data_IF_213756396694
#
_entry.id   IF_213756396694
#
_cell.length_a   1.000
_cell.length_b   1.000
_cell.length_c   1.000
_cell.angle_alpha   90.00
_cell.angle_beta   90.00
_cell.angle_gamma   90.00
#
_symmetry.space_group_name_H-M   'P 1'
#
loop_
_entity.id
_entity.type
_entity.pdbx_description
1 polymer ?
#
# COMPACT_ATOMS: atom_id res chain seq x y z
N UNK A 1 -11.20 25.06 12.37
CA UNK A 1 -11.71 23.87 11.13
C UNK A 1 -12.58 23.00 11.80
N UNK A 2 -13.97 22.69 11.80
CA UNK A 2 -14.82 21.91 12.13
C UNK A 2 -14.84 20.44 11.96
N UNK A 3 -14.99 19.39 12.21
CA UNK A 3 -15.23 18.09 11.75
C UNK A 3 -15.49 18.08 10.04
N UNK A 4 -16.38 18.20 9.74
CA UNK A 4 -17.01 18.49 8.22
C UNK A 4 -16.30 19.23 7.22
N UNK A 5 -15.59 21.00 7.89
CA UNK A 5 -14.69 21.02 7.00
C UNK A 5 -13.49 20.36 6.69
N UNK A 6 -12.97 19.81 7.51
CA UNK A 6 -11.44 18.59 7.62
C UNK A 6 -11.73 17.73 6.60
N UNK A 7 -12.96 17.09 6.72
CA UNK A 7 -13.35 15.84 6.12
C UNK A 7 -13.35 16.42 4.51
N UNK A 8 -14.10 17.34 4.35
CA UNK A 8 -14.74 18.11 2.59
C UNK A 8 -13.00 18.33 1.99
N UNK A 9 -12.33 19.01 3.13
CA UNK A 9 -11.12 19.67 2.56
C UNK A 9 -9.99 18.47 2.06
N UNK A 10 -9.50 17.41 3.02
CA UNK A 10 -8.93 15.82 2.46
C UNK A 10 -10.01 15.54 1.39
N UNK A 11 -10.86 15.46 1.63
CA UNK A 11 -11.67 15.14 0.06
C UNK A 11 -11.07 15.77 -0.82
N UNK A 12 -11.59 16.75 -1.06
CA UNK A 12 -11.25 17.56 -2.08
C UNK A 12 -9.82 17.59 -2.75
N UNK A 13 -8.71 17.71 -1.70
CA UNK A 13 -7.47 17.93 -1.80
C UNK A 13 -6.57 16.76 -1.92
N UNK A 14 -6.92 15.33 -1.24
CA UNK A 14 -6.46 13.85 -1.51
C UNK A 14 -6.64 13.45 -2.54
N UNK A 15 -8.68 12.72 -2.12
CA UNK A 15 -9.19 11.60 -3.40
C UNK A 15 -9.73 12.23 -4.45
N UNK A 16 -10.17 13.57 -4.63
CA UNK A 16 -10.45 14.11 -6.06
C UNK A 16 -9.13 14.00 -6.95
N UNK A 17 -8.21 14.58 -6.50
CA UNK A 17 -6.78 14.38 -7.35
C UNK A 17 -6.87 12.91 -8.26
N UNK A 18 -6.44 11.88 -7.02
CA UNK A 18 -6.42 10.46 -7.22
C UNK A 18 -7.93 10.24 -7.92
N UNK A 19 -8.61 10.54 -7.92
CA UNK A 19 -10.07 9.85 -8.88
C UNK A 19 -9.83 10.52 -10.12
N UNK A 20 -9.58 12.10 -10.77
CA UNK A 20 -9.08 12.56 -11.28
C UNK A 20 -7.94 11.08 -12.34
N UNK A 21 -7.19 11.46 -11.69
CA UNK A 21 -5.74 10.68 -12.13
C UNK A 21 -6.12 9.14 -12.85
N UNK A 22 -6.53 8.17 -11.76
CA UNK A 22 -8.01 7.12 -12.24
C UNK A 22 -8.78 7.16 -13.52
N UNK A 23 -9.26 8.61 -13.34
CA UNK A 23 -10.48 8.83 -14.82
C UNK A 23 -9.67 8.97 -15.53
N UNK A 24 -8.57 9.67 -15.90
CA UNK A 24 -7.79 10.15 -16.95
C UNK A 24 -7.11 8.43 -17.65
N UNK A 25 -6.63 7.50 -16.86
CA UNK A 25 -6.27 6.46 -17.54
C UNK A 25 -7.39 5.72 -17.43
N UNK A 26 -8.71 5.29 -17.19
CA UNK A 26 -9.82 4.71 -17.59
C UNK A 26 -10.62 5.27 -19.11
N UNK A 27 -10.14 6.84 -19.07
CA UNK A 27 -10.91 7.22 -20.56
C UNK A 27 -9.61 6.80 -21.80
N UNK A 28 -8.27 6.89 -21.49
CA UNK A 28 -7.29 6.50 -21.73
C UNK A 28 -7.39 5.14 -22.87
N UNK A 29 -7.98 4.16 -21.66
CA UNK A 29 -7.94 2.59 -22.12
C UNK A 29 -9.33 2.80 -23.27
N UNK A 30 -10.54 3.48 -23.02
CA UNK A 30 -11.53 3.69 -23.66
C UNK A 30 -11.21 3.72 -25.38
N UNK A 31 -9.66 5.25 -25.27
CA UNK A 31 -9.62 5.67 -26.22
C UNK A 31 -8.80 5.04 -27.14
N UNK A 32 -8.13 4.38 -26.47
CA UNK A 32 -6.38 4.06 -26.98
C UNK A 32 -6.05 2.29 -26.76
N UNK A 33 -7.19 1.83 -26.03
CA UNK A 33 -6.56 0.32 -25.59
C UNK A 33 -5.54 0.04 -24.96
N UNK A 34 -4.92 0.68 -24.30
CA UNK A 34 -3.79 0.91 -23.39
C UNK A 34 -3.24 -0.67 -23.42
N UNK A 35 -1.92 -1.46 -23.15
CA UNK A 35 -1.82 -2.54 -22.73
C UNK A 35 -1.15 -2.16 -21.31
N UNK A 36 -2.17 -2.81 -20.18
CA UNK A 36 -1.81 -2.67 -18.98
C UNK A 36 -0.67 -3.40 -18.30
N UNK A 37 -0.21 -4.70 -19.19
CA UNK A 37 0.54 -5.41 -19.14
C UNK A 37 2.02 -4.77 -19.42
N UNK A 38 2.22 -4.23 -20.43
CA UNK A 38 3.64 -2.56 -20.50
C UNK A 38 3.45 -1.95 -19.26
N UNK A 39 2.18 -1.39 -19.21
CA UNK A 39 2.32 -0.01 -18.20
C UNK A 39 2.24 -0.63 -16.62
N UNK A 40 2.10 -2.06 -16.17
CA UNK A 40 2.05 -2.96 -15.09
C UNK A 40 4.10 -3.17 -14.90
N UNK A 41 4.60 -3.87 -16.21
CA UNK A 41 5.91 -3.61 -15.79
C UNK A 41 7.00 -2.65 -15.59
N UNK A 42 6.06 -1.32 -16.62
CA UNK A 42 7.36 -0.18 -16.19
C UNK A 42 7.15 0.11 -14.75
N UNK A 43 5.82 -0.34 -14.28
CA UNK A 43 5.73 0.60 -12.91
C UNK A 43 6.29 -0.66 -11.68
N UNK A 44 6.36 -2.15 -11.75
CA UNK A 44 6.70 -2.80 -11.04
C UNK A 44 8.19 -2.65 -10.94
N UNK A 45 8.98 -2.57 -12.33
CA UNK A 45 10.27 -2.66 -12.85
C UNK A 45 11.24 -1.72 -12.56
N UNK A 46 10.36 -0.64 -13.07
CA UNK A 46 11.78 1.02 -13.07
C UNK A 46 10.86 1.75 -11.61
N UNK A 47 9.90 2.16 -12.10
CA UNK A 47 8.86 3.22 -11.02
C UNK A 47 9.30 2.83 -9.58
N UNK A 48 8.14 1.51 -9.55
CA UNK A 48 8.42 1.31 -7.85
C UNK A 48 10.18 1.05 -6.97
N UNK A 49 10.69 0.44 -7.68
CA UNK A 49 12.22 0.28 -6.97
C UNK A 49 12.68 1.48 -7.03
N UNK A 50 12.55 2.30 -7.92
CA UNK A 50 12.85 3.86 -7.92
C UNK A 50 12.90 4.35 -6.78
N UNK A 51 11.03 4.67 -7.06
CA UNK A 51 10.50 5.33 -5.37
C UNK A 51 11.09 4.80 -4.29
N UNK A 52 11.18 3.22 -4.36
CA UNK A 52 11.36 2.86 -2.60
C UNK A 52 12.51 2.97 -2.50
N UNK A 53 13.65 2.95 -3.77
CA UNK A 53 15.04 3.54 -2.83
C UNK A 53 15.06 4.61 -2.44
N UNK A 54 14.42 5.65 -3.47
CA UNK A 54 14.55 7.11 -2.94
C UNK A 54 14.06 7.17 -1.42
N UNK A 55 13.15 6.60 -1.42
CA UNK A 55 12.14 6.97 0.10
C UNK A 55 13.02 6.60 0.72
N UNK A 56 13.60 5.50 1.47
CA UNK A 56 13.97 4.33 2.04
C UNK A 56 15.73 5.32 2.40
N UNK A 57 16.61 5.66 1.07
CA UNK A 57 17.27 6.62 1.16
C UNK A 57 17.26 7.66 1.84
N UNK A 58 16.34 8.13 1.86
CA UNK A 58 16.02 9.74 2.45
C UNK A 58 15.18 9.60 3.57
N UNK A 59 15.16 8.49 4.16
CA UNK A 59 14.36 8.29 5.48
C UNK A 59 15.21 7.35 6.40
N UNK A 60 15.49 8.26 7.49
CA UNK A 60 15.76 8.08 8.98
C UNK A 60 15.01 6.91 9.34
N UNK A 61 15.50 5.51 9.45
CA UNK A 61 14.94 5.12 10.30
C UNK A 61 14.93 5.16 11.29
N UNK A 62 13.97 4.72 12.46
CA UNK A 62 14.24 4.51 14.25
C UNK A 62 13.39 3.29 14.63
N UNK A 63 13.45 3.44 16.11
CA UNK A 63 12.82 2.13 16.78
C UNK A 63 11.38 2.33 15.82
N UNK A 64 10.60 3.54 15.94
CA UNK A 64 9.11 3.54 15.52
C UNK A 64 8.89 2.99 14.07
N UNK A 65 9.41 2.48 13.14
CA UNK A 65 9.43 1.80 11.83
C UNK A 65 9.64 0.19 12.53
N UNK A 66 9.79 -0.18 13.47
CA UNK A 66 9.69 -1.99 14.06
C UNK A 66 8.22 -1.96 14.42
N UNK A 67 7.49 -0.66 15.35
CA UNK A 67 6.59 -0.73 15.84
C UNK A 67 5.14 -0.90 14.68
N UNK A 68 5.51 -0.24 13.76
CA UNK A 68 4.49 -0.29 12.35
C UNK A 68 4.47 -1.68 11.79
N UNK A 69 6.33 -2.17 11.80
CA UNK A 69 5.88 -3.64 11.40
C UNK A 69 5.47 -4.73 12.48
N UNK A 70 5.25 -4.46 12.95
CA UNK A 70 4.72 -5.71 14.56
C UNK A 70 3.18 -5.59 13.88
N UNK A 71 2.86 -3.89 14.37
CA UNK A 71 1.45 -3.83 14.00
C UNK A 71 0.71 -4.15 12.57
N UNK A 72 1.12 -4.29 11.62
CA UNK A 72 0.72 -4.47 10.47
C UNK A 72 1.01 -6.18 10.17
N UNK A 73 1.92 -6.32 10.88
CA UNK A 73 1.80 -8.00 10.98
C UNK A 73 0.35 -8.78 11.72
N UNK A 74 0.00 -8.07 12.58
CA UNK A 74 -0.34 -8.53 13.87
C UNK A 74 -2.12 -7.88 13.08
N UNK A 75 -2.20 -7.14 12.67
CA UNK A 75 -3.35 -6.59 11.07
C UNK A 75 -3.42 -7.92 10.59
N UNK A 76 -2.45 -8.61 9.72
CA UNK A 76 -2.58 -9.13 8.50
C UNK A 76 -2.95 -10.23 9.45
N UNK A 77 -2.57 -11.02 10.54
CA UNK A 77 -2.69 -12.00 10.92
C UNK A 77 -4.15 -12.26 11.32
N UNK A 78 -4.67 -11.11 11.72
CA UNK A 78 -6.07 -11.08 12.14
C UNK A 78 -7.43 -11.20 11.16
N UNK A 79 -6.72 -10.47 9.97
CA UNK A 79 -7.80 -10.07 8.62
C UNK A 79 -7.49 -11.71 8.09
N UNK A 80 -6.57 -12.37 8.47
CA UNK A 80 -6.27 -13.97 8.09
C UNK A 80 -7.39 -14.88 8.95
N UNK A 81 -7.92 -14.68 10.00
CA UNK A 81 -8.36 -15.18 10.82
C UNK A 81 -9.59 -15.07 10.84
N UNK A 82 -10.04 -13.97 10.98
CA UNK A 82 -11.24 -13.69 10.52
C UNK A 82 -12.02 -13.96 9.38
N UNK A 83 -11.34 -13.98 8.04
CA UNK A 83 -11.90 -14.37 6.74
C UNK A 83 -11.53 -15.69 6.65
N UNK A 84 -10.80 -16.60 7.95
CA UNK A 84 -11.13 -18.18 7.67
C UNK A 84 -12.76 -18.48 8.74
N UNK A 85 -13.08 -17.52 10.02
CA UNK A 85 -14.11 -17.53 10.32
C UNK A 85 -15.12 -17.37 10.32
N UNK A 86 -15.47 -15.92 8.71
CA UNK A 86 -16.34 -15.62 8.49
C UNK A 86 -16.77 -16.59 7.04
N UNK A 87 -15.56 -17.03 6.66
CA UNK A 87 -16.18 -17.95 5.12
C UNK A 87 -16.49 -19.46 5.91
N UNK A 88 -16.05 -19.83 6.44
CA UNK A 88 -16.69 -20.94 7.20
C UNK A 88 -18.34 -20.95 7.63
N UNK A 89 -18.61 -19.95 8.36
CA UNK A 89 -19.34 -19.32 8.89
C UNK A 89 -20.74 -19.72 7.92
N UNK A 90 -20.16 -18.66 6.42
CA UNK A 90 -20.78 -18.60 5.43
C UNK A 90 -20.83 -20.37 4.36
N UNK A 91 -20.43 -21.07 4.78
CA UNK A 91 -20.20 -22.32 4.33
C UNK A 91 -19.47 -22.63 3.34
N UNK A 92 -18.23 -21.69 3.12
CA UNK A 92 -17.74 -21.37 1.77
C UNK A 92 -16.83 -23.05 1.84
N UNK A 93 -16.04 -23.09 0.65
CA UNK A 93 -15.19 -24.10 0.48
C UNK A 93 -13.80 -23.40 0.47
N UNK A 94 -12.59 -24.89 1.06
CA UNK A 94 -11.35 -23.48 1.09
C UNK A 94 -10.78 -22.87 -0.45
N UNK A 95 -11.50 -23.44 -1.10
CA UNK A 95 -10.48 -22.09 -2.45
C UNK A 95 -11.69 -20.97 -2.23
N UNK A 96 -12.77 -20.95 -1.60
CA UNK A 96 -13.38 -19.90 -1.91
C UNK A 96 -13.27 -18.85 -0.51
N UNK A 97 -12.48 -20.07 0.68
CA UNK A 97 -12.07 -19.41 1.85
C UNK A 97 -10.73 -18.40 1.59
N UNK A 98 -10.16 -19.06 1.02
CA UNK A 98 -8.54 -18.93 0.49
C UNK A 98 -8.70 -17.86 -0.58
N UNK A 99 -9.45 -17.60 -1.85
CA UNK A 99 -9.91 -15.93 -2.41
C UNK A 99 -10.23 -14.84 -1.31
N UNK A 100 -11.48 -15.29 -0.43
CA UNK A 100 -11.60 -14.11 0.91
C UNK A 100 -10.67 -13.91 1.13
N UNK A 101 -9.50 -14.73 1.88
CA UNK A 101 -8.36 -14.23 2.43
C UNK A 101 -7.39 -13.19 2.15
N UNK A 102 -7.12 -13.89 0.63
CA UNK A 102 -6.73 -12.82 -0.58
C UNK A 102 -7.18 -11.55 -0.39
N UNK A 103 -8.31 -11.24 -0.52
CA UNK A 103 -8.99 -9.96 -0.26
C UNK A 103 -8.74 -9.81 1.03
N UNK A 104 -8.83 -9.65 1.67
CA UNK A 104 -9.07 -9.14 3.26
C UNK A 104 -7.80 -8.95 3.49
N UNK A 105 -6.98 -9.88 3.68
CA UNK A 105 -4.98 -9.44 4.07
C UNK A 105 -4.83 -8.20 2.86
N UNK A 106 -4.71 -8.83 1.83
CA UNK A 106 -4.06 -7.44 1.27
C UNK A 106 -4.83 -6.41 0.34
N UNK A 107 -3.95 -5.56 0.27
CA UNK A 107 -4.70 -4.33 -0.34
C UNK A 107 -3.76 -3.57 -1.15
N UNK A 108 -4.46 -2.72 -1.79
CA UNK A 108 -3.45 -1.95 -2.98
C UNK A 108 -2.22 -0.99 -2.21
N UNK A 109 -1.28 -1.19 -1.34
CA UNK A 109 -0.99 -0.19 -0.64
C UNK A 109 0.23 0.32 -1.51
N UNK A 110 0.74 -0.50 -2.41
CA UNK A 110 1.58 0.02 -3.60
C UNK A 110 1.48 1.49 -4.45
N UNK A 111 -0.13 1.21 -5.03
CA UNK A 111 -0.70 2.00 -5.74
C UNK A 111 -1.53 2.84 -5.29
N UNK A 112 -2.41 2.86 -4.33
CA UNK A 112 -3.27 3.40 -3.55
C UNK A 112 -2.99 4.33 -2.27
N UNK A 113 -2.43 2.92 -1.64
CA UNK A 113 -1.83 3.47 -0.26
C UNK A 113 -0.81 4.88 0.21
N UNK A 114 0.23 4.51 -0.98
CA UNK A 114 1.26 5.37 -1.12
C UNK A 114 0.40 6.88 -1.74
N UNK A 115 -0.05 6.82 -2.67
CA UNK A 115 -0.79 8.11 -3.46
C UNK A 115 -1.40 8.89 -2.90
N UNK A 116 -2.20 7.84 -1.26
CA UNK A 116 -3.37 8.26 -0.76
C UNK A 116 -2.17 8.90 0.81
N UNK A 117 -1.38 8.22 1.02
CA UNK A 117 -0.48 9.09 2.49
C UNK A 117 0.11 10.39 1.91
N UNK A 118 0.68 10.28 0.46
CA UNK A 118 1.74 11.32 0.30
C UNK A 118 0.35 12.30 0.34
N UNK A 119 -0.97 12.41 -0.11
CA UNK A 119 -1.65 13.28 -0.69
C UNK A 119 -2.55 14.13 0.75
N UNK A 120 -2.63 12.91 1.70
CA UNK A 120 -2.63 12.90 3.18
C UNK A 120 -1.87 13.96 3.97
N UNK A 121 -0.65 13.62 3.57
CA UNK A 121 0.61 14.36 4.89
C UNK A 121 1.01 15.47 3.91
N UNK A 122 0.52 16.19 2.61
CA UNK A 122 1.10 17.45 2.21
C UNK A 122 0.05 18.26 2.06
N UNK A 123 -1.14 17.99 2.53
CA UNK A 123 -1.97 18.92 2.97
C UNK A 123 -2.18 18.99 3.81
N UNK A 124 -3.21 19.96 4.21
CA UNK A 124 -3.94 20.73 5.95
C UNK A 124 -4.53 19.33 6.17
N UNK A 125 -4.56 19.14 7.72
CA UNK A 125 -3.93 19.71 8.75
C UNK A 125 -2.50 19.52 9.08
N UNK A 126 -2.18 18.73 7.76
CA UNK A 126 -0.39 17.92 8.17
C UNK A 126 0.75 19.26 7.57
N UNK A 127 0.22 20.40 7.12
CA UNK A 127 1.35 21.28 6.47
C UNK A 127 1.28 22.37 7.75
N UNK A 128 2.40 22.90 7.66
CA UNK A 128 2.93 23.78 9.09
C UNK A 128 3.60 24.66 8.44
N UNK A 129 3.24 26.15 8.45
CA UNK A 129 4.11 27.17 7.90
C UNK A 129 4.47 27.30 6.34
N UNK A 130 3.23 26.21 5.39
CA UNK A 130 3.92 26.29 4.03
C UNK A 130 4.78 24.90 3.82
N UNK A 131 5.37 24.23 5.25
CA UNK A 131 6.42 23.02 4.93
C UNK A 131 5.54 21.93 5.33
N UNK A 132 6.17 20.54 4.83
CA UNK A 132 5.00 18.96 5.13
C UNK A 132 6.33 18.14 5.92
N UNK A 133 6.19 18.69 7.37
CA UNK A 133 7.07 18.25 8.25
C UNK A 133 7.00 16.39 8.71
N UNK A 134 5.63 16.36 7.97
CA UNK A 134 4.80 14.89 8.76
C UNK A 134 4.94 13.74 7.21
N UNK A 135 5.52 14.74 5.84
CA UNK A 135 5.62 13.96 4.77
C UNK A 135 6.25 12.63 4.48
N UNK A 136 7.64 12.73 5.09
CA UNK A 136 8.72 11.83 4.69
C UNK A 136 8.50 10.73 6.17
N UNK A 137 7.42 10.93 6.80
CA UNK A 137 7.43 9.88 8.40
C UNK A 137 6.37 9.21 7.83
N UNK A 138 4.97 9.67 7.38
CA UNK A 138 3.99 8.92 6.49
C UNK A 138 4.47 8.07 5.20
N UNK A 139 4.86 9.01 4.44
CA UNK A 139 6.04 8.15 3.66
C UNK A 139 6.53 6.94 3.49
N UNK A 140 7.70 6.72 5.06
CA UNK A 140 8.41 5.71 5.45
C UNK A 140 7.46 4.46 6.20
N UNK A 141 6.37 5.12 6.96
CA UNK A 141 5.94 4.09 7.24
C UNK A 141 4.41 3.95 6.09
N UNK A 142 3.99 3.89 5.54
CA UNK A 142 3.45 2.86 4.46
C UNK A 142 4.34 2.26 3.55
N UNK A 143 5.51 2.68 3.35
CA UNK A 143 6.07 1.99 2.92
C UNK A 143 6.59 0.34 3.34
N UNK A 144 6.91 1.08 4.89
CA UNK A 144 6.96 -0.27 5.73
C UNK A 144 6.01 -1.65 5.86
N UNK A 145 4.75 -0.70 5.71
CA UNK A 145 3.46 -1.66 5.73
C UNK A 145 3.52 -2.26 4.33
N UNK A 146 3.53 -1.55 2.94
CA UNK A 146 3.72 -1.98 1.74
C UNK A 146 4.85 -2.91 1.54
N UNK A 147 6.18 -3.19 2.39
CA UNK A 147 7.24 -4.62 2.40
C UNK A 147 6.12 -5.45 2.97
N UNK A 148 5.64 -5.60 3.59
CA UNK A 148 5.43 -6.54 4.57
C UNK A 148 4.19 -7.20 3.62
N UNK A 149 3.39 -6.30 3.37
CA UNK A 149 2.27 -6.70 2.48
C UNK A 149 2.71 -7.44 1.31
N UNK A 150 3.68 -6.99 0.41
CA UNK A 150 4.18 -7.69 -0.58
C UNK A 150 4.59 -8.89 -0.50
N UNK A 151 5.38 -8.80 0.29
CA UNK A 151 6.13 -10.41 0.81
C UNK A 151 5.29 -11.31 1.15
N UNK A 152 4.37 -10.74 1.78
CA UNK A 152 3.48 -11.90 2.61
C UNK A 152 2.22 -11.99 1.30
N UNK A 153 1.87 -11.25 0.35
CA UNK A 153 0.83 -11.24 -0.84
C UNK A 153 1.65 -12.20 -1.50
N UNK A 154 3.15 -12.03 -2.08
CA UNK A 154 3.88 -12.68 -2.76
C UNK A 154 4.52 -14.31 -2.32
N UNK A 155 4.17 -14.67 -0.96
CA UNK A 155 4.32 -15.90 -0.37
C UNK A 155 3.03 -16.57 -0.19
N UNK A 156 2.33 -16.00 1.08
CA UNK A 156 1.10 -16.81 1.57
C UNK A 156 -0.01 -16.47 0.43
N UNK A 157 0.00 -15.30 -0.07
CA UNK A 157 -1.20 -15.55 -0.85
C UNK A 157 -1.08 -16.17 -2.24
N UNK A 158 0.05 -15.92 -2.76
CA UNK A 158 0.46 -17.02 -3.83
C UNK A 158 -0.02 -18.85 -3.38
N UNK A 159 0.67 -18.89 -1.91
CA UNK A 159 0.64 -20.46 -1.56
C UNK A 159 -1.16 -20.81 -1.64
N UNK A 160 -1.51 -19.59 -0.97
CA UNK A 160 -3.59 -19.81 -0.91
C UNK A 160 -3.92 -19.62 -1.77
N UNK A 161 -3.50 -18.81 -3.08
CA UNK A 161 -4.29 -19.14 -4.42
C UNK A 161 -4.26 -20.07 -5.16
N UNK A 162 -3.08 -20.78 -4.86
CA UNK A 162 -2.54 -22.33 -5.37
C UNK A 162 -2.82 -23.29 -4.71
N UNK A 163 -4.33 -23.58 -3.62
CA UNK A 163 -4.97 -24.10 -3.12
C UNK A 163 -3.58 -25.52 -2.60
N UNK A 164 -2.67 -24.95 -1.91
CA UNK A 164 -1.63 -25.98 -1.72
C UNK A 164 -1.02 -26.62 -2.43
N UNK A 165 -1.09 -25.79 -4.13
CA UNK A 165 -0.13 -26.39 -5.39
C UNK A 165 1.48 -26.14 -5.33
N UNK A 166 1.50 -24.99 -4.79
CA UNK A 166 2.63 -23.69 -4.95
C UNK A 166 3.64 -24.38 -3.39
N UNK A 167 5.14 -24.81 -3.83
CA UNK A 167 5.59 -24.93 -2.49
C UNK A 167 6.39 -23.85 -2.26
N UNK A 168 6.58 -23.51 -0.85
CA UNK A 168 6.89 -22.65 -0.01
C UNK A 168 8.16 -22.15 -0.78
N UNK A 169 8.95 -22.98 -1.39
CA UNK A 169 9.95 -22.58 -2.29
C UNK A 169 9.83 -22.19 -3.34
N UNK A 170 8.60 -21.76 -4.48
CA UNK A 170 8.26 -21.46 -5.29
C UNK A 170 7.87 -19.77 -5.04
N UNK A 171 6.97 -20.14 -3.74
CA UNK A 171 6.69 -18.46 -2.82
C UNK A 171 7.97 -18.01 -3.31
N UNK A 172 8.46 -18.19 -2.22
CA UNK A 172 9.77 -17.70 -2.01
C UNK A 172 11.13 -17.05 -3.42
N UNK A 173 10.95 -17.65 -4.37
CA UNK A 173 11.52 -17.38 -5.66
C UNK A 173 11.04 -16.63 -6.37
N UNK A 174 9.42 -16.24 -6.57
CA UNK A 174 8.91 -15.02 -6.95
C UNK A 174 9.03 -13.95 -6.17
N UNK A 175 9.25 -13.57 -5.23
CA UNK A 175 9.56 -12.45 -4.15
C UNK A 175 11.27 -11.88 -4.63
N UNK A 176 11.99 -13.10 -4.26
CA UNK A 176 13.76 -13.08 -5.40
C UNK A 176 13.80 -12.51 -6.11
N UNK A 177 12.73 -12.47 -7.29
CA UNK A 177 12.49 -11.97 -8.86
C UNK A 177 12.06 -10.25 -8.78
N UNK A 178 11.49 -9.98 -7.93
CA UNK A 178 10.89 -8.33 -7.52
C UNK A 178 12.09 -7.59 -6.99
N UNK A 179 12.24 -6.60 -8.48
CA UNK A 179 13.13 -5.94 -8.20
C UNK A 179 13.39 -4.97 -6.84
N UNK A 180 11.73 -4.58 -6.33
CA UNK A 180 11.74 -3.81 -4.77
C UNK A 180 12.20 -4.66 -3.79
N UNK A 181 12.49 -5.59 -3.65
CA UNK A 181 13.43 -6.27 -2.60
C UNK A 181 14.71 -6.21 -2.42
N UNK A 182 15.15 -5.44 -3.81
CA UNK A 182 16.56 -5.52 -3.99
C UNK A 182 16.84 -3.91 -3.27
N UNK A 183 15.72 -3.23 -3.86
CA UNK A 183 16.11 -1.98 -3.76
C UNK A 183 15.69 -0.93 -1.86
N UNK A 184 15.63 -1.80 -1.08
CA UNK A 184 15.70 -1.86 0.45
C UNK A 184 17.10 -1.70 1.08
N UNK A 185 17.32 -2.76 0.75
CA UNK A 185 18.85 -2.81 1.46
C UNK A 185 20.05 -2.51 0.86
N UNK A 186 19.77 -2.18 -0.55
CA UNK A 186 20.48 -1.15 -1.46
C UNK A 186 20.27 0.05 -0.25
N UNK A 187 19.27 0.55 -0.56
CA UNK A 187 18.92 2.17 -0.03
C UNK A 187 19.85 2.10 1.29
N UNK A 188 19.50 1.05 2.33
CA UNK A 188 20.12 1.35 3.68
C UNK A 188 21.42 1.34 3.48
N UNK A 189 22.20 0.28 2.48
CA UNK A 189 23.36 -0.08 2.39
C UNK A 189 24.05 1.77 2.11
N UNK A 190 23.41 2.23 0.90
CA UNK A 190 23.89 3.51 0.40
C UNK A 190 23.66 4.77 1.35
N UNK A 191 22.84 5.04 2.80
CA UNK A 191 22.92 5.36 3.72
C UNK A 191 24.54 5.25 4.67
N UNK A 192 25.01 4.45 4.87
CA UNK A 192 26.45 4.22 5.06
C UNK A 192 27.75 4.88 4.50
N UNK A 193 27.12 5.00 3.26
CA UNK A 193 28.47 5.44 2.63
C UNK A 193 28.95 6.91 2.77
N UNK A 194 30.11 7.23 2.94
CA UNK A 194 30.33 8.66 3.46
C UNK A 194 30.30 10.15 2.55
N UNK A 195 29.18 9.97 1.74
CA UNK A 195 28.79 10.68 0.68
C UNK A 195 27.91 10.62 -0.14
N UNK A 196 27.15 11.90 -0.31
CA UNK A 196 25.70 12.23 -0.65
C UNK A 196 25.69 11.63 -2.23
N UNK A 197 24.55 10.69 -2.44
CA UNK A 197 24.33 10.33 -3.75
C UNK A 197 23.82 11.36 -4.57
N UNK A 198 22.63 12.44 -3.59
CA UNK A 198 22.29 13.66 -4.20
C UNK A 198 22.93 14.26 -5.56
N UNK A 199 24.34 14.65 -5.23
CA UNK A 199 25.29 14.89 -6.26
C UNK A 199 25.83 13.99 -7.45
N UNK A 200 25.32 13.14 -7.40
CA UNK A 200 26.22 11.42 -8.41
C UNK A 200 24.84 11.83 -9.52
N UNK A 201 25.65 11.67 -11.01
CA UNK A 201 24.70 11.70 -12.16
C UNK A 201 23.15 11.03 -12.17
N UNK A 202 23.27 9.59 -11.29
CA UNK A 202 22.21 9.02 -11.25
C UNK A 202 21.04 8.78 -10.98
N UNK A 203 21.41 10.29 -10.08
CA UNK A 203 20.30 11.06 -8.89
C UNK A 203 19.09 11.20 -9.62
N UNK A 204 19.10 12.37 -10.68
CA UNK A 204 18.57 13.21 -11.08
C UNK A 204 17.43 12.32 -12.10
N UNK A 205 17.88 11.41 -12.64
CA UNK A 205 16.67 10.18 -13.76
C UNK A 205 16.06 9.73 -12.51
N UNK A 206 16.46 9.11 -11.53
CA UNK A 206 16.01 8.29 -10.40
C UNK A 206 15.03 8.66 -9.85
N UNK A 207 15.47 10.16 -9.29
CA UNK A 207 14.50 11.28 -8.81
C UNK A 207 13.25 11.43 -9.93
N UNK A 208 13.07 11.49 -11.47
CA UNK A 208 12.08 11.62 -12.45
C UNK A 208 11.35 10.05 -12.14
N UNK A 209 11.76 8.73 -12.36
CA UNK A 209 11.44 7.47 -12.16
C UNK A 209 10.24 7.66 -11.16
N UNK A 210 10.87 8.15 -9.86
CA UNK A 210 10.59 8.40 -8.68
C UNK A 210 9.17 8.91 -8.59
N UNK A 211 9.48 10.16 -9.10
CA UNK A 211 8.05 10.92 -9.38
C UNK A 211 6.84 10.83 -10.55
N UNK A 212 7.69 9.78 -11.28
CA UNK A 212 6.52 9.43 -12.16
C UNK A 212 5.23 7.96 -11.73
N UNK A 213 5.78 7.59 -10.53
CA UNK A 213 5.24 6.46 -9.57
C UNK A 213 3.68 6.54 -9.55
N UNK A 214 3.60 7.34 -9.11
CA UNK A 214 1.76 7.99 -8.61
C UNK A 214 0.71 7.81 -9.57
N UNK A 215 1.96 8.76 -10.58
CA UNK A 215 0.81 9.05 -11.77
C UNK A 215 0.58 7.64 -12.85
N UNK A 216 1.59 7.17 -13.19
CA UNK A 216 1.77 5.94 -14.02
C UNK A 216 0.88 4.51 -13.25
N UNK A 217 0.84 4.32 -12.03
CA UNK A 217 0.36 3.58 -11.05
C UNK A 217 -1.79 4.10 -10.90
N UNK A 218 -2.00 5.17 -10.85
CA UNK A 218 -3.06 5.67 -11.09
C UNK A 218 -3.88 5.48 -12.41
N UNK A 219 -3.00 5.60 -13.41
CA UNK A 219 -3.34 5.62 -14.81
C UNK A 219 -3.88 3.79 -14.99
N UNK A 220 -2.30 3.28 -14.64
CA UNK A 220 -2.80 1.57 -14.62
C UNK A 220 -4.02 1.40 -13.74
N UNK A 221 -4.21 1.78 -12.95
CA UNK A 221 -5.83 1.26 -11.89
C UNK A 221 -6.55 1.71 -12.59
N UNK A 222 -6.69 3.17 -13.20
CA UNK A 222 -8.01 3.14 -14.72
C UNK A 222 -8.14 2.35 -15.34
N UNK A 223 -6.72 1.73 -16.23
CA UNK A 223 -7.33 0.89 -17.09
C UNK A 223 -7.87 -0.11 -16.58
N UNK A 224 -7.40 -0.65 -15.10
CA UNK A 224 -7.97 -1.96 -14.97
C UNK A 224 -9.32 -2.08 -14.36
N UNK A 225 -9.81 -0.75 -13.93
CA UNK A 225 -10.83 -0.32 -14.02
C UNK A 225 -12.18 -0.87 -14.97
N UNK A 226 -11.58 0.38 -15.99
CA UNK A 226 -12.71 -0.54 -16.98
C UNK A 226 -12.38 -1.59 -17.83
N UNK A 227 -11.88 -2.45 -17.48
CA UNK A 227 -11.79 -3.89 -17.89
C UNK A 227 -12.50 -5.08 -17.55
N UNK A 228 -12.60 -4.44 -15.70
CA UNK A 228 -13.16 -5.37 -14.84
C UNK A 228 -14.58 -5.29 -15.09
N UNK A 229 -15.21 -6.03 -14.74
CA UNK A 229 -17.16 -6.45 -14.64
C UNK A 229 -16.79 -6.08 -13.46
N UNK A 230 -17.92 -4.51 -13.36
CA UNK A 230 -18.58 -4.35 -12.06
C UNK A 230 -19.69 -5.21 -11.50
N UNK A 231 -19.50 -5.92 -11.06
CA UNK A 231 -20.72 -7.33 -10.30
C UNK A 231 -20.97 -6.68 -8.62
N UNK A 232 -20.86 -5.44 -8.26
CA UNK A 232 -21.07 -4.73 -7.03
C UNK A 232 -22.04 -5.43 -6.42
N UNK A 233 -23.14 -5.72 -7.05
CA UNK A 233 -24.28 -6.68 -5.88
C UNK A 233 -24.23 -7.93 -5.65
N UNK A 234 -23.07 -8.69 -5.81
CA UNK A 234 -22.85 -10.04 -5.54
C UNK A 234 -22.79 -10.20 -4.08
N UNK A 235 -23.35 -11.10 -3.21
CA UNK A 235 -23.33 -11.22 -1.94
C UNK A 235 -21.50 -11.24 -1.31
N UNK A 236 -20.92 -12.20 -1.97
CA UNK A 236 -20.14 -12.57 -1.57
C UNK A 236 -18.85 -11.10 -2.27
N UNK A 237 -18.83 -10.24 -3.11
CA UNK A 237 -18.27 -8.95 -3.27
C UNK A 237 -18.79 -8.34 -2.13
N UNK A 238 -19.76 -8.28 -1.78
CA UNK A 238 -19.86 -6.94 -0.76
C UNK A 238 -19.20 -7.52 0.52
N UNK A 239 -19.49 -8.68 1.24
CA UNK A 239 -19.37 -9.22 2.11
C UNK A 239 -17.42 -9.25 2.23
N UNK A 240 -16.97 -9.52 1.21
CA UNK A 240 -15.48 -9.34 1.01
C UNK A 240 -14.92 -7.54 1.00
N UNK A 241 -15.95 -6.83 0.48
CA UNK A 241 -15.79 -5.30 0.35
C UNK A 241 -15.63 -4.91 1.85
N UNK A 242 -16.77 -5.36 2.36
CA UNK A 242 -17.25 -4.66 3.98
C UNK A 242 -16.19 -5.19 4.77
N UNK A 243 -15.57 -6.33 4.58
CA UNK A 243 -14.87 -6.69 5.78
C UNK A 243 -13.09 -6.22 5.22
N UNK A 244 -13.04 -5.73 4.44
CA UNK A 244 -11.58 -5.00 3.88
C UNK A 244 -11.81 -3.70 3.79
N UNK A 245 -13.11 -2.82 3.59
CA UNK A 245 -12.78 -1.42 4.01
C UNK A 245 -13.49 -1.14 4.97
N UNK A 246 -14.72 -1.83 5.85
CA UNK A 246 -14.82 -1.19 7.21
C UNK A 246 -14.23 -1.85 8.38
N UNK A 247 -14.10 -3.34 8.16
CA UNK A 247 -13.54 -4.06 9.82
C UNK A 247 -12.21 -4.33 9.86
N UNK A 248 -11.49 -4.64 8.70
CA UNK A 248 -9.64 -4.08 8.24
C UNK A 248 -9.26 -2.95 9.00
N UNK A 249 -10.02 -1.53 8.98
CA UNK A 249 -9.36 -0.50 9.31
C UNK A 249 -9.83 -0.52 10.55
N UNK A 250 -10.99 -0.95 11.67
CA UNK A 250 -10.59 -0.98 12.51
C UNK A 250 -10.10 -1.93 13.64
N UNK A 251 -9.84 -2.89 12.71
CA UNK A 251 -8.73 -4.00 13.49
C UNK A 251 -7.51 -3.38 13.19
N UNK A 252 -7.26 -2.49 12.59
CA UNK A 252 -5.82 -1.95 12.48
C UNK A 252 -5.54 -0.43 13.27
N UNK A 253 -6.90 0.41 14.01
CA UNK A 253 -7.02 1.06 15.15
C UNK A 253 -7.09 0.19 16.16
N UNK A 254 -7.73 -0.84 16.18
CA UNK A 254 -8.04 -1.56 17.70
C UNK A 254 -6.08 -2.15 17.71
N UNK A 255 -5.75 -2.71 17.01
CA UNK A 255 -4.49 -3.52 16.77
C UNK A 255 -3.09 -2.08 17.67
N UNK A 256 -3.38 -0.98 16.89
CA UNK A 256 -2.68 0.43 17.21
C UNK A 256 -3.28 1.13 18.39
N UNK A 257 -4.31 1.03 18.91
CA UNK A 257 -4.48 1.29 20.80
C UNK A 257 -3.97 0.27 21.38
N UNK A 258 -4.37 -0.90 21.37
CA UNK A 258 -3.72 -1.75 22.17
C UNK A 258 -2.52 -1.75 22.25
N UNK A 259 -1.07 -1.47 21.13
CA UNK A 259 -0.24 -1.52 20.94
C UNK A 259 0.32 -0.13 22.45
N UNK A 260 -0.48 0.74 22.05
CA UNK A 260 0.23 2.41 22.14
C UNK A 260 -0.39 1.83 23.96
N UNK A 261 -1.76 1.44 24.55
CA UNK A 261 -1.60 1.04 25.82
C UNK A 261 -0.48 -0.24 26.28
N UNK A 262 -0.26 -1.10 25.88
CA UNK A 262 0.37 -1.75 26.36
C UNK A 262 2.23 -1.69 26.17
N UNK A 263 2.56 -1.59 25.28
CA UNK A 263 4.24 -0.51 25.10
C UNK A 263 4.95 0.69 25.07
N UNK A 264 3.45 1.71 25.05
CA UNK A 264 3.89 2.64 25.07
C UNK A 264 3.55 3.78 24.33
N UNK A 265 3.85 5.07 23.63
CA UNK A 265 3.00 5.94 22.92
C UNK A 265 3.71 6.21 21.46
N UNK A 266 3.10 5.83 20.25
CA UNK A 266 3.17 5.30 19.11
C UNK A 266 3.43 7.24 18.32
N UNK A 267 4.14 7.47 17.45
CA UNK A 267 4.27 8.83 17.04
C UNK A 267 2.64 9.01 16.25
N UNK A 268 2.03 9.92 16.24
CA UNK A 268 0.73 10.07 16.07
C UNK A 268 0.54 9.45 14.21
N UNK A 269 1.61 10.32 13.75
CA UNK A 269 1.31 9.98 12.03
C UNK A 269 1.83 8.54 11.97
N UNK A 270 2.78 8.00 12.35
CA UNK A 270 2.47 6.52 11.73
C UNK A 270 1.40 5.70 12.32
N UNK A 271 0.64 6.10 13.62
CA UNK A 271 -0.60 5.23 13.59
C UNK A 271 -1.44 5.61 13.21
N UNK A 272 -1.75 6.92 12.72
CA UNK A 272 -2.66 7.28 11.40
C UNK A 272 -2.38 6.38 10.00
N UNK A 273 -1.15 6.53 10.08
CA UNK A 273 -0.68 5.94 8.69
C UNK A 273 -0.95 4.17 8.94
N UNK A 274 -1.08 3.70 9.64
CA UNK A 274 -1.18 2.19 9.73
C UNK A 274 -2.97 2.41 9.34
N UNK A 275 -4.09 3.38 9.90
CA UNK A 275 -5.40 3.20 9.54
C UNK A 275 -5.24 3.49 8.32
N UNK A 276 -5.15 4.49 7.72
CA UNK A 276 -4.97 5.09 6.58
C UNK A 276 -4.76 3.96 5.42
N UNK A 277 -3.53 3.07 5.71
CA UNK A 277 -3.44 1.81 4.39
C UNK A 277 -4.04 0.86 4.88
N UNK A 278 -4.48 0.62 5.62
CA UNK A 278 -5.63 -0.39 5.83
C UNK A 278 -7.13 0.12 5.50
N UNK A 279 -7.22 1.59 5.43
CA UNK A 279 -8.34 1.59 4.80
C UNK A 279 -8.74 1.69 2.89
N UNK A 280 -7.33 1.59 2.85
CA UNK A 280 -7.51 1.32 1.13
C UNK A 280 -7.99 0.21 0.59
N UNK A 281 -8.87 -0.33 -0.90
CA UNK A 281 -9.20 -1.50 -1.38
C UNK A 281 -7.86 -2.34 -1.63
#
# INVERSE_FOLDING_TARGET
MNLFELVGHIFMNSMVPILVLIGVGFILDRRFKLDLYTLSKLNFYILLPTFIFRAMYEAKLNSGTLEIVFCALCVLILNSILSDVVGKMQGYDVAKIATLKNCVMFNNVGNMGVALAIFVFTNIPYVIDGATPYANLGLVSVVSIMIIQTISSNTYGFYQAGAGRLTPRDALKVVFHMPMVYAIPLALLCQLLPFDLHGLFFFAPLNIFANAFVGVAMIALGVQINRTPLNFFKMDVMLATTLRLVVSPLIAAGITILFIMFYGPMHPIAAQTIIITYSVP
#
